data_IF_433829036867
#
_entry.id   IF_433829036867
#
_cell.length_a   1.000
_cell.length_b   1.000
_cell.length_c   1.000
_cell.angle_alpha   90.00
_cell.angle_beta   90.00
_cell.angle_gamma   90.00
#
_symmetry.space_group_name_H-M   'P 1'
#
loop_
_entity.id
_entity.type
_entity.pdbx_description
1 polymer ?
#
# COMPACT_ATOMS: atom_id res chain seq x y z
N UNK A 1 -20.91 15.39 -23.75
CA UNK A 1 -21.35 14.26 -22.17
C UNK A 1 -20.07 14.92 -21.11
N UNK A 2 -20.28 15.01 -20.39
CA UNK A 2 -19.43 15.26 -19.08
C UNK A 2 -19.12 13.29 -18.73
N UNK A 3 -18.37 12.86 -18.71
CA UNK A 3 -18.24 11.04 -18.11
C UNK A 3 -17.64 11.06 -17.22
N UNK A 4 -18.26 10.61 -16.21
CA UNK A 4 -17.60 10.49 -14.94
C UNK A 4 -17.82 8.68 -14.45
N UNK A 5 -16.92 8.55 -13.54
CA UNK A 5 -17.20 7.39 -13.16
C UNK A 5 -15.96 6.84 -11.96
N UNK A 6 -15.96 6.26 -11.58
CA UNK A 6 -15.13 5.66 -10.05
C UNK A 6 -14.54 4.15 -10.31
N UNK A 7 -13.02 4.29 -10.09
CA UNK A 7 -12.35 3.42 -10.11
C UNK A 7 -12.28 2.75 -8.82
N UNK A 8 -12.28 1.12 -8.33
CA UNK A 8 -12.65 0.98 -7.19
C UNK A 8 -11.41 0.21 -6.83
N UNK A 9 -10.35 -0.34 -6.23
CA UNK A 9 -9.66 -1.23 -5.47
C UNK A 9 -9.77 -1.95 -4.03
N UNK A 10 -10.12 -3.04 -4.52
CA UNK A 10 -10.36 -3.65 -2.81
C UNK A 10 -8.86 -4.43 -2.32
N UNK A 11 -8.56 -4.10 -1.51
CA UNK A 11 -7.40 -4.93 -0.54
C UNK A 11 -7.56 -5.80 0.16
N UNK A 12 -7.34 -7.32 -0.57
CA UNK A 12 -8.49 -8.45 0.44
C UNK A 12 -7.09 -9.08 1.79
N UNK A 13 -5.83 -8.99 1.29
CA UNK A 13 -5.22 -10.09 2.25
C UNK A 13 -3.19 -9.15 1.20
N UNK A 14 -2.76 -9.63 2.22
CA UNK A 14 -1.04 -9.57 2.37
C UNK A 14 -0.61 -10.01 3.12
N UNK A 15 0.10 -11.47 2.52
CA UNK A 15 0.99 -12.15 3.72
C UNK A 15 2.62 -11.96 3.46
N UNK A 16 3.25 -11.64 4.91
CA UNK A 16 5.05 -11.65 5.01
C UNK A 16 5.36 -12.38 6.23
N UNK A 17 4.98 -13.59 6.11
CA UNK A 17 5.33 -14.71 7.36
C UNK A 17 6.75 -14.15 7.85
N UNK A 18 7.51 -14.09 6.95
CA UNK A 18 9.46 -13.46 7.27
C UNK A 18 9.55 -12.12 7.54
N UNK A 19 8.79 -11.15 7.35
CA UNK A 19 9.08 -9.71 8.45
C UNK A 19 10.05 -9.52 7.13
N UNK A 20 10.31 -9.48 6.02
CA UNK A 20 11.60 -9.19 4.92
C UNK A 20 10.75 -8.04 4.32
N UNK A 21 11.87 -7.02 3.89
CA UNK A 21 11.56 -6.67 2.55
C UNK A 21 12.13 -6.89 1.06
N UNK A 22 11.90 -6.04 0.10
CA UNK A 22 11.66 -6.53 -1.18
C UNK A 22 13.45 -7.03 -1.65
N UNK A 23 14.33 -6.54 -0.21
CA UNK A 23 15.81 -7.02 -0.70
C UNK A 23 16.34 -8.28 -0.03
N UNK A 24 15.24 -8.48 0.81
CA UNK A 24 15.37 -9.70 1.72
C UNK A 24 15.97 -9.41 3.72
N UNK A 25 15.97 -8.31 3.49
CA UNK A 25 16.44 -7.52 4.87
C UNK A 25 15.31 -7.71 5.95
N UNK A 26 15.50 -7.60 7.29
CA UNK A 26 14.31 -7.56 8.04
C UNK A 26 13.71 -6.31 8.43
N UNK A 27 12.72 -5.98 8.26
CA UNK A 27 12.16 -4.74 8.39
C UNK A 27 12.20 -4.54 9.60
N UNK A 28 12.64 -4.85 10.39
CA UNK A 28 13.08 -4.30 12.40
C UNK A 28 14.87 -4.01 12.22
N UNK A 29 15.68 -4.15 11.07
CA UNK A 29 16.90 -4.12 10.72
C UNK A 29 17.70 -5.52 11.47
N UNK A 30 17.35 -6.49 12.18
CA UNK A 30 17.59 -7.21 13.25
C UNK A 30 17.05 -8.72 13.07
N UNK A 31 17.60 -9.38 13.19
CA UNK A 31 17.65 -10.92 13.13
C UNK A 31 17.91 -11.39 14.67
N UNK A 32 16.74 -12.45 15.00
CA UNK A 32 16.95 -12.87 16.13
C UNK A 32 17.72 -13.62 16.68
N UNK A 33 18.69 -13.97 17.51
CA UNK A 33 20.16 -15.26 17.72
C UNK A 33 19.76 -16.37 17.75
N UNK A 34 20.34 -16.97 17.51
CA UNK A 34 20.17 -18.47 16.95
C UNK A 34 19.44 -18.91 15.91
N UNK A 35 18.45 -18.09 15.86
CA UNK A 35 17.10 -18.38 14.49
C UNK A 35 17.55 -18.41 13.17
N UNK A 36 18.16 -16.84 13.23
CA UNK A 36 18.14 -16.32 12.11
C UNK A 36 16.95 -16.06 11.84
N UNK A 37 15.76 -15.48 12.12
CA UNK A 37 14.13 -15.30 11.94
C UNK A 37 14.57 -13.44 11.81
N UNK A 38 13.74 -13.39 11.35
CA UNK A 38 13.70 -11.23 11.95
C UNK A 38 12.88 -10.77 13.23
N UNK A 39 13.69 -10.18 13.55
CA UNK A 39 13.39 -9.96 15.29
C UNK A 39 12.05 -9.23 15.66
N UNK A 40 11.74 -8.76 14.66
CA UNK A 40 10.55 -7.87 14.41
C UNK A 40 9.31 -7.63 13.73
N UNK A 41 8.20 -7.47 13.87
CA UNK A 41 7.46 -7.53 12.60
C UNK A 41 7.44 -6.21 11.89
N UNK A 42 6.93 -6.08 10.78
CA UNK A 42 7.23 -5.32 9.58
C UNK A 42 5.73 -4.80 10.14
N UNK A 43 5.86 -2.92 9.72
CA UNK A 43 4.38 -2.14 10.41
C UNK A 43 4.47 -1.78 8.79
N UNK A 44 3.31 -2.36 8.19
CA UNK A 44 3.01 -2.76 6.48
C UNK A 44 1.40 -1.72 6.27
N UNK A 45 2.05 -0.60 5.53
CA UNK A 45 1.05 0.26 4.69
C UNK A 45 1.12 -0.16 2.96
N UNK A 46 0.02 0.70 2.85
CA UNK A 46 0.19 0.37 1.02
C UNK A 46 -0.12 1.82 0.44
N UNK A 47 0.73 1.67 -0.62
CA UNK A 47 0.60 2.55 -1.83
C UNK A 47 0.12 2.44 -2.59
N UNK A 48 -1.12 3.31 -3.19
CA UNK A 48 -1.49 2.68 -4.66
C UNK A 48 -1.70 3.92 -5.59
N UNK A 49 -1.21 3.58 -6.87
CA UNK A 49 -1.16 4.28 -7.98
C UNK A 49 -1.59 4.27 -9.17
N UNK A 50 -2.54 5.24 -9.44
CA UNK A 50 -3.70 4.87 -10.97
C UNK A 50 -3.06 6.06 -11.97
N UNK A 51 -2.10 5.57 -12.99
CA UNK A 51 -2.46 6.46 -13.95
C UNK A 51 -2.33 6.06 -15.60
N UNK A 52 -2.38 6.66 -16.41
CA UNK A 52 -2.26 6.42 -17.88
C UNK A 52 -1.63 5.27 -18.10
N UNK A 53 -1.74 4.28 -18.92
CA UNK A 53 -0.61 2.97 -19.58
C UNK A 53 0.14 3.58 -20.23
N UNK A 54 1.19 2.85 -19.15
CA UNK A 54 2.45 3.19 -19.96
C UNK A 54 3.13 1.47 -20.35
N UNK A 55 3.86 1.39 -21.59
CA UNK A 55 4.14 0.43 -22.00
C UNK A 55 5.31 0.03 -21.63
N UNK A 56 6.60 0.42 -20.72
CA UNK A 56 7.43 0.41 -19.57
C UNK A 56 6.65 1.14 -18.58
N UNK A 57 6.48 0.39 -17.73
CA UNK A 57 6.07 0.76 -16.06
C UNK A 57 6.95 2.06 -15.43
N UNK A 58 7.02 3.03 -15.55
CA UNK A 58 7.89 3.80 -14.74
C UNK A 58 7.40 4.48 -13.18
N UNK A 59 8.05 4.04 -12.26
CA UNK A 59 7.31 3.67 -10.71
C UNK A 59 7.62 5.51 -10.17
N UNK A 60 8.31 6.61 -11.30
CA UNK A 60 9.05 7.70 -10.63
C UNK A 60 7.88 8.76 -10.77
N UNK A 61 6.99 8.34 -12.19
CA UNK A 61 6.20 9.26 -12.27
C UNK A 61 5.21 9.52 -11.49
N UNK A 62 4.76 11.04 -11.92
CA UNK A 62 3.76 11.28 -11.33
C UNK A 62 2.31 9.98 -11.53
N UNK A 63 1.34 9.78 -10.15
CA UNK A 63 0.47 9.06 -10.67
C UNK A 63 -1.26 10.14 -10.91
N UNK A 64 -1.24 9.75 -12.38
CA UNK A 64 -2.11 11.14 -13.45
C UNK A 64 -3.80 10.57 -12.81
N UNK A 65 -3.85 9.47 -12.27
CA UNK A 65 -5.42 9.38 -12.40
C UNK A 65 -5.82 9.56 -10.61
N UNK A 66 -4.75 9.34 -9.62
CA UNK A 66 -4.69 9.50 -8.41
C UNK A 66 -3.60 8.53 -7.27
N UNK A 67 -3.19 8.97 -6.60
CA UNK A 67 -2.26 8.66 -5.54
C UNK A 67 -2.95 7.99 -3.95
N UNK A 68 -2.85 7.65 -3.80
CA UNK A 68 -3.56 7.04 -2.03
C UNK A 68 -2.41 6.29 -1.67
N UNK A 69 -2.09 6.79 0.25
CA UNK A 69 -1.07 6.40 0.37
C UNK A 69 -1.84 6.42 2.10
N UNK A 70 -2.47 4.83 2.33
CA UNK A 70 -2.92 4.21 3.72
C UNK A 70 -2.17 4.08 4.85
N UNK A 71 -2.97 4.63 5.78
CA UNK A 71 -2.05 4.40 7.11
C UNK A 71 -1.45 2.82 7.42
N UNK A 72 -1.07 2.48 8.45
CA UNK A 72 -0.64 0.87 9.11
C UNK A 72 -1.75 -0.11 9.11
N UNK A 73 -2.10 -0.51 8.13
CA UNK A 73 -2.76 -1.67 8.08
C UNK A 73 -2.97 -2.89 9.14
N UNK A 74 -1.46 -2.81 9.13
CA UNK A 74 -1.61 -4.48 10.16
C UNK A 74 0.06 -4.47 10.03
N UNK A 75 0.70 -5.36 10.77
CA UNK A 75 2.18 -6.00 10.65
C UNK A 75 2.56 -6.87 9.50
N UNK A 76 3.21 -8.04 9.98
CA UNK A 76 2.96 -8.99 8.61
C UNK A 76 2.68 -9.08 7.77
N UNK A 77 1.38 -9.48 8.38
CA UNK A 77 0.46 -9.81 7.44
C UNK A 77 -0.74 -8.91 7.83
N UNK A 78 -1.59 -8.83 6.56
CA UNK A 78 -2.88 -7.94 6.94
C UNK A 78 -4.09 -9.04 5.92
N UNK A 79 -5.18 -8.72 6.98
CA UNK A 79 -6.07 -9.46 6.60
C UNK A 79 -7.71 -9.01 6.25
N UNK A 80 -8.05 -7.44 5.56
CA UNK A 80 -9.48 -6.92 5.17
C UNK A 80 -10.53 -7.41 5.35
N UNK A 81 -11.20 -8.28 5.59
CA UNK A 81 -12.84 -8.14 5.51
C UNK A 81 -13.73 -7.20 5.16
N UNK A 82 -14.45 -7.52 4.08
CA UNK A 82 -15.51 -6.92 3.92
C UNK A 82 -14.95 -5.27 3.43
N UNK A 83 -16.06 -4.26 3.65
CA UNK A 83 -15.91 -2.66 3.78
C UNK A 83 -15.15 -2.75 5.24
N UNK A 84 -13.52 -2.62 5.13
CA UNK A 84 -12.90 -2.15 6.25
C UNK A 84 -12.59 -0.60 6.07
N UNK A 85 -13.13 0.34 7.66
CA UNK A 85 -13.13 1.71 7.84
C UNK A 85 -11.71 1.51 8.58
N UNK A 86 -10.80 2.10 8.36
CA UNK A 86 -9.95 2.51 9.56
C UNK A 86 -9.94 3.83 9.28
N UNK A 87 -8.90 4.68 10.59
CA UNK A 87 -8.48 6.14 10.50
C UNK A 87 -7.66 6.83 9.25
N UNK A 88 -8.65 7.18 8.19
CA UNK A 88 -7.53 7.89 7.26
C UNK A 88 -7.65 6.61 6.02
N UNK A 89 -8.26 5.18 6.08
CA UNK A 89 -8.64 4.57 5.38
C UNK A 89 -9.48 3.73 4.97
N UNK A 90 -10.21 3.80 3.92
CA UNK A 90 -11.05 3.27 2.95
C UNK A 90 -10.92 2.01 2.40
N UNK A 91 -11.64 1.03 2.51
CA UNK A 91 -11.45 -0.23 1.81
C UNK A 91 -12.87 -1.08 1.13
N UNK A 92 -13.55 -0.69 0.04
CA UNK A 92 -12.34 -0.56 -1.47
C UNK A 92 -12.11 1.36 -1.56
N UNK A 93 -10.83 1.33 -1.53
CA UNK A 93 -9.90 2.27 -2.43
C UNK A 93 -10.66 3.05 -3.15
N UNK A 94 -10.70 4.20 -3.63
CA UNK A 94 -12.17 4.90 -4.71
C UNK A 94 -11.02 5.84 -5.20
N UNK A 95 -11.12 6.10 -6.70
CA UNK A 95 -10.45 7.10 -7.79
C UNK A 95 -11.80 7.21 -8.11
N UNK A 96 -11.88 8.32 -7.90
CA UNK A 96 -13.39 9.37 -8.73
C UNK A 96 -12.69 10.29 -10.18
N UNK A 97 -13.16 9.99 -11.04
CA UNK A 97 -12.51 10.67 -12.35
C UNK A 97 -14.14 11.39 -13.28
N UNK A 98 -13.43 12.57 -14.05
CA UNK A 98 -14.69 13.24 -14.42
C UNK A 98 -13.82 13.32 -15.95
N UNK A 99 -12.94 12.35 -16.48
CA UNK A 99 -13.07 12.05 -17.73
C UNK A 99 -13.85 10.67 -18.67
N UNK A 100 -13.53 11.00 -19.73
CA UNK A 100 -14.11 9.48 -20.47
C UNK A 100 -12.67 8.66 -19.92
N UNK A 101 -13.36 7.30 -19.11
CA UNK A 101 -12.51 5.76 -19.34
C UNK A 101 -11.77 5.96 -20.45
N UNK A 102 -10.23 5.91 -20.44
CA UNK A 102 -9.81 5.35 -21.62
C UNK A 102 -9.15 3.82 -22.28
N UNK A 103 -9.90 3.36 -21.09
CA UNK A 103 -10.09 1.66 -20.92
C UNK A 103 -8.92 0.98 -20.64
N UNK A 104 -7.74 1.93 -20.88
CA UNK A 104 -6.14 1.28 -20.80
C UNK A 104 -5.73 1.95 -19.30
N UNK A 105 -4.96 1.10 -18.34
CA UNK A 105 -4.63 2.08 -17.31
C UNK A 105 -3.37 1.43 -16.43
N UNK A 106 -2.52 2.05 -15.96
CA UNK A 106 -1.09 1.19 -14.90
C UNK A 106 -1.95 1.31 -13.70
N UNK A 107 -1.58 0.05 -13.10
CA UNK A 107 -1.76 0.46 -11.53
C UNK A 107 -0.27 -0.42 -10.76
N UNK A 108 -0.25 0.52 -10.03
CA UNK A 108 1.24 0.20 -8.94
C UNK A 108 0.48 0.36 -7.33
N UNK A 109 0.79 -1.18 -6.98
CA UNK A 109 0.12 -1.70 -5.55
C UNK A 109 1.69 -1.67 -4.98
N UNK A 110 1.77 -1.20 -4.10
CA UNK A 110 3.58 -1.36 -3.46
C UNK A 110 3.26 -1.53 -1.70
N UNK A 111 3.67 -2.76 -1.06
CA UNK A 111 3.64 -2.61 0.22
C UNK A 111 5.03 -1.84 0.83
N UNK A 112 4.39 -1.19 2.37
CA UNK A 112 5.87 -0.15 2.22
C UNK A 112 5.91 -0.57 3.94
N UNK A 113 7.23 -0.74 4.09
CA UNK A 113 7.44 -0.64 5.96
C UNK A 113 7.29 0.69 6.56
N UNK A 114 6.12 1.12 7.25
CA UNK A 114 6.57 2.35 7.73
C UNK A 114 7.81 2.26 9.37
N UNK A 115 8.45 2.93 9.06
CA UNK A 115 9.69 3.15 10.26
C UNK A 115 9.51 4.59 11.17
N UNK A 116 8.61 5.39 10.99
CA UNK A 116 8.12 6.04 12.02
C UNK A 116 7.62 5.50 13.64
N UNK A 117 9.03 5.16 14.49
CA UNK A 117 8.32 4.68 15.05
C UNK A 117 7.56 6.10 16.24
N UNK A 118 6.63 6.66 16.33
CA UNK A 118 5.73 7.50 16.86
C UNK A 118 5.51 6.98 18.21
N UNK A 119 6.42 6.94 19.11
CA UNK A 119 6.90 7.14 20.53
C UNK A 119 5.75 8.63 20.37
N UNK A 120 4.79 8.51 20.42
CA UNK A 120 4.26 10.05 21.34
C UNK A 120 4.67 10.69 21.76
N UNK A 121 5.64 11.70 21.75
CA UNK A 121 6.25 12.64 22.32
C UNK A 121 5.56 13.67 22.59
N UNK A 122 4.42 13.35 23.30
CA UNK A 122 4.12 14.63 24.19
C UNK A 122 4.86 15.42 24.87
N UNK A 123 5.06 16.90 24.78
CA UNK A 123 5.91 17.78 25.15
C UNK A 123 5.42 19.41 24.22
#
# INVERSE_FOLDING_TARGET
VLCSGVFELRLKSFINDYGKDSVGQCCSGTRAPGSGACSGPCRTRFRVCLKHYQAKIDTTSPCTYGDVITPVLGENSVHLVGSAQHDGFANPIRFPFDFAWPGTFSLIVEALHDNNNATSRSG
#
